data_IF_760404218696
#
_entry.id   IF_760404218696
#
_cell.length_a   1.000
_cell.length_b   1.000
_cell.length_c   1.000
_cell.angle_alpha   90.00
_cell.angle_beta   90.00
_cell.angle_gamma   90.00
#
_symmetry.space_group_name_H-M   'P 1'
#
loop_
_entity.id
_entity.type
_entity.pdbx_description
1 polymer ?
#
# COMPACT_ATOMS: atom_id res chain seq x y z
N UNK A 1 -27.18 -15.57 0.65
CA UNK A 1 -26.54 -14.33 0.25
C UNK A 1 -25.13 -15.77 0.08
N UNK A 2 -24.36 -15.10 -1.66
CA UNK A 2 -24.13 -16.24 -2.60
C UNK A 2 -22.81 -16.05 -2.50
N UNK A 3 -22.25 -17.07 -3.03
CA UNK A 3 -20.42 -17.06 -2.64
C UNK A 3 -19.96 -15.90 -3.87
N UNK A 4 -19.67 -14.79 -3.59
CA UNK A 4 -19.35 -13.58 -4.66
C UNK A 4 -17.88 -14.00 -4.86
N UNK A 5 -17.54 -14.53 -5.59
CA UNK A 5 -15.80 -14.19 -6.12
C UNK A 5 -16.02 -13.07 -6.54
N UNK A 6 -15.07 -12.28 -7.03
CA UNK A 6 -14.86 -11.42 -7.65
C UNK A 6 -14.04 -11.48 -9.21
N UNK A 7 -15.64 -10.87 -9.92
CA UNK A 7 -15.59 -11.14 -11.47
C UNK A 7 -15.00 -10.15 -12.40
N UNK A 8 -13.83 -9.48 -11.95
CA UNK A 8 -13.15 -9.15 -12.84
C UNK A 8 -11.23 -8.77 -12.74
N UNK A 9 -11.72 -8.64 -14.12
CA UNK A 9 -9.33 -8.57 -14.33
C UNK A 9 -9.30 -7.40 -13.51
N UNK A 10 -8.65 -7.20 -12.23
CA UNK A 10 -8.13 -6.37 -11.50
C UNK A 10 -6.67 -6.92 -11.23
N UNK A 11 -5.24 -6.34 -11.09
CA UNK A 11 -4.19 -6.33 -11.20
C UNK A 11 -3.60 -6.59 -9.63
N UNK A 12 -5.07 -7.57 -8.95
CA UNK A 12 -5.10 -7.66 -7.28
C UNK A 12 -5.62 -9.23 -7.31
N UNK A 13 -4.42 -10.43 -6.58
CA UNK A 13 -5.29 -11.50 -6.42
C UNK A 13 -6.27 -12.01 -5.36
N UNK A 14 -7.07 -13.06 -6.43
CA UNK A 14 -8.38 -13.13 -5.28
C UNK A 14 -7.99 -14.13 -4.50
N UNK A 15 -7.53 -14.32 -2.93
CA UNK A 15 -7.47 -14.96 -1.49
C UNK A 15 -8.74 -15.59 -0.75
N UNK A 16 -8.53 -16.24 -0.41
CA UNK A 16 -9.68 -16.84 0.53
C UNK A 16 -9.62 -15.93 1.65
N UNK A 17 -10.65 -15.57 2.07
CA UNK A 17 -10.39 -14.37 3.89
C UNK A 17 -10.97 -15.47 4.44
N UNK A 18 -12.21 -15.59 4.64
CA UNK A 18 -12.65 -16.93 5.66
C UNK A 18 -14.04 -17.44 5.08
N UNK A 19 -14.45 -18.67 6.62
CA UNK A 19 -15.74 -19.56 6.03
C UNK A 19 -16.36 -19.94 7.61
N UNK A 20 -17.25 -19.19 8.21
CA UNK A 20 -17.97 -19.40 9.46
C UNK A 20 -18.74 -20.55 9.46
N UNK A 21 -18.25 -21.72 9.29
CA UNK A 21 -18.96 -22.95 9.66
C UNK A 21 -19.24 -23.45 8.00
N UNK A 22 -19.73 -25.08 8.07
CA UNK A 22 -19.86 -26.15 6.94
C UNK A 22 -20.92 -25.02 5.83
N UNK A 23 -22.15 -24.73 6.05
CA UNK A 23 -22.98 -24.37 5.85
C UNK A 23 -22.95 -22.76 5.44
N UNK A 24 -22.43 -21.72 5.98
CA UNK A 24 -22.08 -20.72 5.10
C UNK A 24 -21.45 -20.46 4.08
N UNK A 25 -21.75 -18.93 3.44
CA UNK A 25 -20.71 -18.66 2.24
C UNK A 25 -19.41 -18.53 2.76
N UNK A 26 -18.59 -18.90 1.35
CA UNK A 26 -17.24 -18.66 1.98
C UNK A 26 -16.99 -17.27 1.27
N UNK A 27 -15.91 -15.92 2.22
CA UNK A 27 -15.57 -14.62 1.67
C UNK A 27 -14.12 -14.76 1.58
N UNK A 28 -14.08 -14.28 0.37
CA UNK A 28 -13.11 -13.92 -0.77
C UNK A 28 -12.48 -12.33 -0.29
N UNK A 29 -10.89 -12.19 -0.28
CA UNK A 29 -10.51 -10.90 0.37
C UNK A 29 -9.38 -10.98 -1.71
N UNK A 30 -9.04 -9.28 -1.75
CA UNK A 30 -7.91 -9.34 -2.69
C UNK A 30 -7.31 -8.57 -2.26
N UNK A 31 -6.11 -9.71 -2.18
CA UNK A 31 -4.55 -9.30 -1.89
C UNK A 31 -4.05 -8.12 -2.91
N UNK A 32 -3.65 -7.30 -1.96
CA UNK A 32 -2.66 -6.26 -3.21
C UNK A 32 -0.81 -6.28 -2.46
N UNK A 33 -0.28 -5.77 -2.99
CA UNK A 33 1.29 -5.68 -2.21
C UNK A 33 2.13 -4.86 -2.78
N UNK A 34 2.58 -3.99 -2.05
CA UNK A 34 3.34 -2.59 -2.40
C UNK A 34 4.83 -2.68 -1.62
N UNK A 35 5.79 -3.41 -2.49
CA UNK A 35 6.95 -3.72 -2.23
C UNK A 35 8.04 -2.84 -1.34
N UNK A 36 7.73 -1.00 -1.67
CA UNK A 36 8.27 0.34 -1.63
C UNK A 36 7.44 1.14 -0.67
N UNK A 37 7.03 0.82 0.28
CA UNK A 37 6.31 1.73 0.75
C UNK A 37 6.96 2.13 2.43
N UNK A 38 7.07 1.55 3.39
CA UNK A 38 8.24 1.91 4.35
C UNK A 38 9.64 2.05 3.77
N UNK A 39 10.17 1.27 2.67
CA UNK A 39 11.30 1.68 2.46
C UNK A 39 11.89 3.28 1.79
N UNK A 40 11.01 3.52 0.97
CA UNK A 40 11.23 5.09 0.63
C UNK A 40 11.55 6.22 2.11
N UNK A 41 10.20 5.66 2.94
CA UNK A 41 11.19 6.33 4.14
C UNK A 41 12.56 6.75 4.71
N UNK A 42 12.95 5.31 4.46
CA UNK A 42 13.81 4.72 5.19
C UNK A 42 14.97 5.37 4.07
N UNK A 43 14.53 5.36 2.82
CA UNK A 43 15.72 5.69 1.81
C UNK A 43 15.53 7.09 1.37
N UNK A 44 14.93 8.26 2.09
CA UNK A 44 15.27 9.49 2.43
C UNK A 44 15.76 10.12 3.06
N UNK A 45 15.99 9.13 4.74
CA UNK A 45 16.54 9.49 5.03
C UNK A 45 18.35 8.94 5.02
N UNK A 46 18.82 7.65 4.54
CA UNK A 46 19.71 7.19 4.35
C UNK A 46 20.46 7.59 3.32
N UNK A 47 19.66 7.71 1.92
CA UNK A 47 20.71 8.23 0.97
C UNK A 47 20.45 9.80 1.08
N UNK A 48 19.23 9.86 1.01
CA UNK A 48 18.95 11.86 0.10
C UNK A 48 19.40 12.70 1.65
N UNK A 49 19.22 12.17 2.77
CA UNK A 49 19.54 12.80 4.09
C UNK A 49 18.51 13.97 4.33
N UNK A 50 17.05 13.91 3.75
CA UNK A 50 16.41 14.41 3.91
C UNK A 50 15.57 14.85 5.22
N UNK A 51 15.59 13.68 5.81
CA UNK A 51 15.01 13.66 7.20
C UNK A 51 16.27 12.58 8.18
N UNK A 52 16.05 13.47 9.38
CA UNK A 52 17.37 12.19 10.10
C UNK A 52 16.81 10.88 10.98
N UNK A 53 15.26 11.17 11.10
CA UNK A 53 14.25 10.07 11.74
C UNK A 53 13.18 9.98 11.05
N UNK A 54 12.32 8.71 10.79
CA UNK A 54 11.30 8.53 10.53
C UNK A 54 10.15 8.91 10.73
N UNK A 55 9.78 9.09 11.96
CA UNK A 55 9.55 10.18 12.67
C UNK A 55 8.68 12.01 12.41
N UNK A 56 10.06 12.53 11.61
CA UNK A 56 9.97 13.50 11.28
C UNK A 56 9.47 14.30 9.53
N UNK A 57 8.82 12.41 9.19
CA UNK A 57 7.93 12.79 7.73
C UNK A 57 6.22 13.69 8.25
N UNK A 58 5.62 12.93 9.09
CA UNK A 58 4.54 13.81 9.26
C UNK A 58 4.76 15.05 9.39
N UNK A 59 5.35 15.86 10.64
CA UNK A 59 5.40 16.50 10.57
C UNK A 59 6.22 18.08 9.67
N UNK A 60 6.83 17.10 8.80
CA UNK A 60 7.31 17.73 7.53
C UNK A 60 6.04 17.99 6.17
N UNK A 61 5.82 17.04 6.17
CA UNK A 61 4.42 16.83 5.43
C UNK A 61 3.41 17.49 5.88
N UNK A 62 2.89 17.68 6.79
CA UNK A 62 1.95 18.73 7.53
C UNK A 62 1.90 20.71 7.17
N UNK A 63 3.02 20.63 7.42
CA UNK A 63 3.89 22.05 7.23
C UNK A 63 3.47 22.84 5.63
N UNK A 64 2.92 21.85 5.05
CA UNK A 64 2.44 22.10 3.77
C UNK A 64 1.07 21.91 3.52
N UNK A 65 0.59 22.34 2.69
CA UNK A 65 -1.23 22.69 2.41
C UNK A 65 -1.68 21.29 1.05
N UNK A 66 -0.39 21.33 0.05
CA UNK A 66 -0.04 20.01 -1.05
C UNK A 66 1.08 20.12 -1.00
N UNK A 67 1.37 19.15 -2.14
CA UNK A 67 2.97 18.39 -2.42
C UNK A 67 3.06 19.83 -3.67
N UNK A 68 2.57 20.60 -4.12
CA UNK A 68 2.73 21.86 -5.45
C UNK A 68 3.19 21.14 -6.70
N UNK A 69 2.22 20.25 -6.81
CA UNK A 69 2.28 19.32 -8.44
C UNK A 69 3.39 18.56 -8.33
N UNK A 70 4.40 18.60 -7.47
CA UNK A 70 5.40 17.51 -7.29
C UNK A 70 4.89 16.04 -6.65
N UNK A 71 5.11 15.27 -7.93
CA UNK A 71 4.92 13.38 -7.41
C UNK A 71 6.60 12.55 -7.77
N UNK A 72 6.29 12.31 -6.91
CA UNK A 72 7.77 11.19 -6.54
C UNK A 72 7.62 9.36 -6.86
N UNK A 73 7.50 8.81 -7.60
CA UNK A 73 7.68 7.58 -8.69
C UNK A 73 8.49 6.77 -7.64
N UNK A 74 8.71 6.34 -6.75
CA UNK A 74 9.94 5.38 -5.87
C UNK A 74 9.95 4.10 -6.70
N UNK A 75 10.65 3.91 -8.10
CA UNK A 75 10.53 3.18 -8.52
C UNK A 75 12.34 2.45 -8.37
N UNK A 76 12.25 1.72 -7.15
CA UNK A 76 14.00 1.69 -7.09
C UNK A 76 14.22 -0.17 -8.06
N UNK A 77 12.91 -0.80 -8.23
CA UNK A 77 13.02 -1.95 -8.77
C UNK A 77 13.01 -1.89 -10.37
N UNK A 78 13.25 -1.05 -10.90
CA UNK A 78 12.50 -0.60 -12.08
C UNK A 78 10.91 -0.12 -12.16
N UNK A 79 10.74 0.87 -13.38
CA UNK A 79 9.08 1.28 -13.50
C UNK A 79 8.09 -0.04 -14.23
#
# INVERSE_FOLDING_TARGET
>A
MANKRFNRNMGCLTALAFKLGKDAPTNYAREVSIAINGAVVQWLRDSLGIISSASEIEDLASKVDSTGGVYFVPAFNGL
#
